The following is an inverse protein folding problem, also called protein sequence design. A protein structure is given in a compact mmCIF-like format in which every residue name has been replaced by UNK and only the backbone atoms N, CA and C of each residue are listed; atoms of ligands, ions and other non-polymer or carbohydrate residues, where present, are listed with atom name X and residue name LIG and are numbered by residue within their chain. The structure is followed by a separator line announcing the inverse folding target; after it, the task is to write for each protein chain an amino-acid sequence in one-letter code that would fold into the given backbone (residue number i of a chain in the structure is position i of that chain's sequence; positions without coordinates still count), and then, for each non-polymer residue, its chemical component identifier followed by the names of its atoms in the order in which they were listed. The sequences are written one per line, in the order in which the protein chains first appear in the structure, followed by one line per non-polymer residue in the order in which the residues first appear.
data_IF_880236385480
#
_entry.id   IF_880236385480
#
_cell.length_a   1.000
_cell.length_b   1.000
_cell.length_c   1.000
_cell.angle_alpha   90.00
_cell.angle_beta   90.00
_cell.angle_gamma   90.00
#
_symmetry.space_group_name_H-M   'P 1'
#
loop_
_entity.id
_entity.type
_entity.pdbx_description
1 polymer ?
#
# COMPACT_ATOMS: atom_id res chain seq x y z
N UNK A 1 12.16 -4.82 8.48
CA UNK A 1 12.20 -4.54 7.51
C UNK A 1 12.74 -3.48 6.46
N UNK A 2 13.65 -2.67 7.19
CA UNK A 2 14.61 -1.59 6.50
C UNK A 2 15.72 -2.78 5.45
N UNK A 3 16.00 -3.82 5.73
CA UNK A 3 16.89 -4.25 4.64
C UNK A 3 16.73 -4.55 3.33
N UNK A 4 15.37 -5.52 3.43
CA UNK A 4 14.92 -6.00 2.36
C UNK A 4 14.30 -4.58 1.53
N UNK A 5 13.72 -3.14 2.34
CA UNK A 5 12.89 -1.85 1.55
C UNK A 5 14.38 -1.73 0.76
N UNK A 6 16.13 -1.39 1.30
CA UNK A 6 16.76 -0.65 0.88
C UNK A 6 17.25 -1.29 -0.36
N UNK A 7 17.35 -3.15 -0.54
CA UNK A 7 17.50 -3.71 -1.30
C UNK A 7 16.62 -3.52 -2.54
N UNK A 8 15.57 -2.84 -2.55
CA UNK A 8 14.31 -2.99 -3.91
C UNK A 8 14.29 -1.18 -3.97
N UNK A 9 14.76 -0.40 -2.93
CA UNK A 9 14.75 0.94 -3.50
C UNK A 9 15.02 1.34 -4.36
N UNK A 10 15.99 0.94 -4.73
CA UNK A 10 16.88 1.58 -6.59
C UNK A 10 16.04 1.17 -7.67
N UNK A 11 15.32 -0.29 -7.68
CA UNK A 11 14.35 -0.68 -8.44
C UNK A 11 12.97 0.41 -8.64
N UNK A 12 12.10 0.06 -7.47
CA UNK A 12 11.34 1.16 -6.75
C UNK A 12 11.31 2.46 -7.17
N UNK A 13 12.02 3.18 -6.50
CA UNK A 13 12.13 5.09 -7.16
C UNK A 13 11.99 4.83 -8.93
N UNK A 14 12.29 3.99 -10.10
CA UNK A 14 12.88 4.35 -11.37
C UNK A 14 11.15 4.27 -11.58
N UNK A 15 10.36 3.53 -11.40
CA UNK A 15 8.91 3.06 -11.36
C UNK A 15 8.08 4.54 -11.38
N UNK A 16 7.48 5.00 -12.20
CA UNK A 16 5.99 6.39 -12.24
C UNK A 16 5.15 5.97 -11.31
N UNK A 17 3.98 6.63 -10.88
CA UNK A 17 3.33 6.51 -9.45
C UNK A 17 2.25 5.97 -10.31
N UNK A 18 2.01 6.18 -11.57
CA UNK A 18 0.91 5.69 -11.97
C UNK A 18 1.12 4.33 -12.82
N UNK A 19 1.70 3.70 -12.53
CA UNK A 19 2.46 2.38 -12.46
C UNK A 19 2.58 1.29 -10.97
N UNK A 20 2.23 1.90 -10.06
CA UNK A 20 2.57 1.68 -8.86
C UNK A 20 1.12 1.00 -8.10
N UNK A 21 0.91 0.14 -7.09
CA UNK A 21 -0.31 0.17 -6.36
C UNK A 21 0.31 0.35 -5.06
N UNK A 22 -0.61 0.83 -4.23
CA UNK A 22 -0.62 0.75 -2.55
C UNK A 22 -1.47 -0.09 -1.95
N UNK A 23 -0.98 -0.88 -1.23
CA UNK A 23 -1.77 -2.03 -0.15
C UNK A 23 -1.78 -1.38 0.75
N UNK A 24 -3.26 -1.53 1.48
CA UNK A 24 -3.34 -0.62 2.82
C UNK A 24 -4.03 -2.28 3.57
N UNK A 25 -3.41 -2.17 4.99
CA UNK A 25 -4.12 -3.60 5.82
C UNK A 25 -4.96 -3.20 6.16
N UNK A 26 -6.31 -4.59 6.48
CA UNK A 26 -7.48 -4.48 6.74
C UNK A 26 -7.42 -3.83 8.48
N UNK A 27 -6.57 -4.30 9.23
CA UNK A 27 -6.58 -4.08 10.69
C UNK A 27 -6.20 -2.54 10.93
N UNK A 28 -6.02 -1.77 10.10
CA UNK A 28 -6.07 -0.21 10.32
C UNK A 28 -7.74 0.49 10.58
N UNK A 29 -8.47 -0.54 9.99
CA UNK A 29 -10.35 -0.23 10.15
C UNK A 29 -10.03 -0.64 11.82
N UNK A 30 -11.16 0.78 11.93
CA UNK A 30 -11.97 0.67 13.26
C UNK A 30 -12.91 -0.01 13.22
N UNK A 31 -12.90 -1.15 13.16
CA UNK A 31 -13.88 -2.26 13.25
C UNK A 31 -15.52 -2.37 14.14
N UNK A 32 -15.57 -1.37 14.62
CA UNK A 32 -16.48 -0.81 15.75
C UNK A 32 -17.87 0.39 14.92
N UNK A 33 -17.09 1.60 14.36
CA UNK A 33 -17.58 2.20 13.45
C UNK A 33 -17.59 1.91 12.13
N UNK A 34 -16.51 1.02 11.09
CA UNK A 34 -16.59 1.30 10.18
C UNK A 34 -17.69 0.83 9.16
N UNK A 35 -18.35 1.04 8.46
CA UNK A 35 -19.53 0.99 7.71
C UNK A 35 -19.06 0.54 6.37
N UNK A 36 -17.82 0.38 5.67
CA UNK A 36 -17.38 0.17 4.61
C UNK A 36 -17.42 -1.29 4.52
N UNK A 37 -18.08 -1.68 3.15
CA UNK A 37 -17.98 -3.11 2.69
C UNK A 37 -16.60 -3.51 1.65
N UNK A 38 -16.86 -4.61 2.01
CA UNK A 38 -15.70 -5.53 1.24
C UNK A 38 -16.26 -5.70 -0.38
N UNK A 39 -15.71 -5.46 -1.48
CA UNK A 39 -15.83 -5.95 -2.88
C UNK A 39 -14.91 -6.77 -3.21
N UNK A 40 -15.10 -7.16 -4.72
CA UNK A 40 -14.31 -7.63 -4.92
C UNK A 40 -12.89 -7.33 -5.71
N UNK A 41 -12.30 -5.86 -5.30
CA UNK A 41 -10.97 -5.88 -5.26
C UNK A 41 -10.64 -4.76 -4.15
N UNK A 42 -11.37 -5.71 -2.48
CA UNK A 42 -11.06 -4.76 -1.17
C UNK A 42 -11.39 -4.14 -1.01
N UNK A 43 -11.33 -3.30 0.21
CA UNK A 43 -12.36 -2.49 1.00
C UNK A 43 -12.71 -1.40 0.10
N UNK A 44 -14.40 -1.29 -0.22
CA UNK A 44 -14.87 0.22 -0.78
C UNK A 44 -14.59 1.37 0.37
N UNK A 45 -13.45 2.31 -0.63
CA UNK A 45 -12.83 3.53 0.51
C UNK A 45 -14.16 4.79 0.27
N UNK A 46 -15.32 4.24 -0.78
CA UNK A 46 -16.33 5.17 -0.67
C UNK A 46 -17.25 6.11 0.05
N UNK A 47 -17.08 5.68 1.46
CA UNK A 47 -17.38 5.70 2.93
C UNK A 47 -16.64 6.41 3.61
N UNK A 48 -15.01 6.07 3.17
CA UNK A 48 -14.01 6.08 4.31
C UNK A 48 -13.26 7.75 4.02
N UNK A 49 -13.67 9.06 3.81
CA UNK A 49 -14.00 10.33 3.78
C UNK A 49 -14.89 10.76 4.78
N UNK A 50 -16.50 9.88 5.03
CA UNK A 50 -17.19 10.69 5.91
C UNK A 50 -16.98 10.08 6.92
N UNK A 51 -16.38 9.23 7.53
CA UNK A 51 -16.25 8.27 8.61
C UNK A 51 -14.45 8.59 9.56
N UNK A 52 -13.43 9.16 8.89
CA UNK A 52 -12.57 10.11 9.25
C UNK A 52 -12.48 9.33 10.46
N UNK A 53 -12.59 7.89 11.35
CA UNK A 53 -12.67 7.28 12.37
C UNK A 53 -10.66 6.06 12.47
N UNK A 54 -10.38 6.37 10.96
CA UNK A 54 -8.90 5.24 10.76
C UNK A 54 -7.85 6.33 10.25
N UNK A 55 -6.60 5.39 9.98
CA UNK A 55 -5.50 6.29 9.30
C UNK A 55 -5.37 6.12 7.68
N UNK A 56 -6.58 5.13 7.45
CA UNK A 56 -6.61 4.73 6.22
C UNK A 56 -7.26 6.11 4.94
N UNK A 57 -7.97 6.64 5.69
CA UNK A 57 -8.09 7.69 4.27
C UNK A 57 -7.48 8.57 4.32
N UNK A 58 -6.13 9.46 5.25
CA UNK A 58 -5.16 9.86 5.00
C UNK A 58 -4.26 9.32 4.06
N UNK A 59 -3.79 7.75 4.34
CA UNK A 59 -3.24 6.86 2.99
C UNK A 59 -3.58 6.98 2.19
N UNK A 60 -4.67 6.49 1.57
CA UNK A 60 -5.32 6.75 0.45
C UNK A 60 -5.74 7.96 -0.45
N UNK A 61 -5.33 9.21 0.55
CA UNK A 61 -5.07 10.28 0.02
C UNK A 61 -3.99 11.02 -0.42
N UNK A 62 -2.96 10.37 0.14
CA UNK A 62 -1.92 10.39 -0.16
C UNK A 62 -1.63 9.72 -1.64
N UNK A 63 -1.64 8.38 -1.81
CA UNK A 63 -2.09 7.36 -2.61
C UNK A 63 -2.17 8.27 -4.02
N UNK A 64 -3.68 9.00 -3.95
CA UNK A 64 -5.02 9.55 -4.82
C UNK A 64 -3.84 10.75 -5.43
N UNK A 65 -3.20 11.48 -4.50
CA UNK A 65 -2.39 12.72 -4.93
C UNK A 65 -1.49 12.72 -5.72
N UNK A 66 -0.80 11.50 -5.74
CA UNK A 66 0.37 10.67 -5.95
C UNK A 66 0.18 10.29 -7.71
N UNK A 67 -1.53 10.17 -7.99
CA UNK A 67 -1.82 9.50 -9.09
C UNK A 67 -1.32 7.53 -9.01
N UNK A 68 -1.28 7.24 -8.08
CA UNK A 68 -1.13 5.54 -7.61
C UNK A 68 -2.28 5.13 -8.55
N UNK A 69 -1.51 3.83 -9.38
CA UNK A 69 -2.78 2.80 -10.39
C UNK A 69 -3.93 2.55 -9.44
N UNK A 70 -3.38 2.25 -8.48
CA UNK A 70 -4.78 1.49 -7.76
C UNK A 70 -4.17 1.62 -6.31
N UNK A 71 -5.12 1.57 -5.34
CA UNK A 71 -4.88 1.73 -3.84
C UNK A 71 -6.07 0.62 -3.55
N UNK A 72 -5.99 -0.12 -2.66
CA UNK A 72 -7.03 -1.36 -2.42
C UNK A 72 -6.16 -1.64 -0.72
N UNK A 73 -7.53 -1.93 0.22
CA UNK A 73 -7.34 -2.20 1.37
C UNK A 73 -7.90 -3.75 1.65
N UNK A 74 -6.81 -4.63 1.77
CA UNK A 74 -7.01 -6.20 1.88
C UNK A 74 -7.58 -6.42 3.22
N UNK A 75 -8.50 -7.54 3.43
CA UNK A 75 -8.36 -8.22 4.38
C UNK A 75 -7.45 -9.36 4.66
N UNK A 76 -6.46 -9.65 3.67
CA UNK A 76 -5.46 -10.77 3.60
C UNK A 76 -4.55 -11.09 1.97
N UNK A 77 -3.53 -11.93 2.50
CA UNK A 77 -2.30 -11.91 0.87
C UNK A 77 -3.33 -12.36 -0.37
N UNK A 78 -4.11 -13.63 0.26
CA UNK A 78 -4.77 -14.25 -1.06
C UNK A 78 -5.21 -13.15 -2.53
N UNK A 79 -5.80 -11.95 -1.54
CA UNK A 79 -6.05 -10.95 -2.55
C UNK A 79 -5.26 -10.26 -3.35
N UNK A 80 -4.02 -9.86 -2.76
CA UNK A 80 -2.49 -9.40 -3.60
C UNK A 80 -2.44 -9.66 -4.66
N UNK A 81 -2.39 -11.09 -4.98
CA UNK A 81 -2.60 -11.91 -6.50
C UNK A 81 -2.98 -11.93 -7.33
N UNK A 82 -4.40 -11.51 -6.84
CA UNK A 82 -5.63 -10.99 -7.61
C UNK A 82 -5.73 -9.81 -8.24
N UNK A 83 -5.13 -9.04 -7.48
CA UNK A 83 -5.16 -7.30 -7.98
C UNK A 83 -3.85 -7.47 -8.81
N UNK A 84 -2.94 -7.93 -8.71
CA UNK A 84 -1.55 -8.17 -9.36
C UNK A 84 -1.31 -8.60 -10.68
N UNK A 85 -2.35 -9.67 -10.96
CA UNK A 85 -3.00 -10.50 -12.26
C UNK A 85 -3.78 -9.44 -12.68
N UNK A 86 -4.62 -8.47 -12.45
CA UNK A 86 -5.31 -7.47 -12.74
C UNK A 86 -4.98 -6.64 -13.47
N UNK A 87 -4.35 -5.68 -12.70
CA UNK A 87 -3.49 -4.47 -12.74
C UNK A 87 -2.01 -4.34 -12.89
N UNK A 88 -1.32 -5.41 -12.96
CA UNK A 88 -0.16 -5.66 -13.52
C UNK A 88 0.86 -4.55 -13.19
N UNK A 89 0.72 -4.37 -11.79
CA UNK A 89 2.03 -3.27 -10.85
C UNK A 89 3.15 -3.15 -11.51
N UNK A 90 3.67 -2.26 -11.82
CA UNK A 90 5.45 -2.12 -11.93
C UNK A 90 6.26 -2.50 -10.53
N UNK A 91 5.54 -1.55 -9.60
CA UNK A 91 6.12 -1.45 -7.85
C UNK A 91 5.18 -1.61 -7.00
N UNK A 92 4.86 -1.93 -5.92
CA UNK A 92 4.04 -2.09 -4.72
C UNK A 92 4.38 -1.27 -3.42
N UNK A 93 3.75 -0.78 -2.75
CA UNK A 93 3.93 -0.17 -1.31
C UNK A 93 2.87 -1.12 -0.72
N UNK A 94 3.49 -1.85 0.74
CA UNK A 94 3.07 -2.61 1.17
C UNK A 94 2.67 -1.78 2.96
N UNK A 95 1.89 -2.01 3.59
CA UNK A 95 1.69 -1.39 4.96
C UNK A 95 1.05 -2.50 5.82
N UNK A 96 1.62 -3.44 6.56
CA UNK A 96 1.50 -4.30 7.40
C UNK A 96 1.93 -5.08 8.54
N UNK A 97 1.70 -5.97 9.05
CA UNK A 97 2.51 -6.68 10.38
C UNK A 97 3.38 -7.21 9.66
N UNK A 98 5.06 -8.00 10.39
CA UNK A 98 5.60 -8.11 9.43
C UNK A 98 5.79 -9.58 9.24
N UNK A 99 4.77 -10.07 9.33
CA UNK A 99 4.73 -11.74 9.01
C UNK A 99 4.18 -11.22 7.38
N UNK A 100 2.75 -10.52 7.17
CA UNK A 100 2.10 -10.33 6.16
C UNK A 100 3.44 -9.95 4.89
N UNK A 101 4.00 -8.51 5.20
CA UNK A 101 5.41 -7.80 4.80
C UNK A 101 6.08 -8.77 3.68
N UNK A 102 6.62 -9.83 5.07
CA UNK A 102 7.45 -10.84 4.29
C UNK A 102 6.99 -11.52 3.13
N UNK A 103 6.08 -12.23 3.36
CA UNK A 103 5.60 -13.46 2.96
C UNK A 103 5.39 -12.58 0.98
N UNK A 104 4.39 -10.99 1.51
CA UNK A 104 4.66 -10.47 0.61
C UNK A 104 5.23 -9.87 -0.76
N UNK A 105 6.69 -9.45 0.09
CA UNK A 105 7.95 -9.33 -0.58
C UNK A 105 8.46 -10.63 -1.32
N UNK A 106 8.69 -11.58 -0.88
CA UNK A 106 8.73 -12.66 -1.03
C UNK A 106 8.46 -13.20 -2.77
N UNK A 107 6.77 -13.17 -2.80
CA UNK A 107 6.14 -13.48 -3.60
C UNK A 107 6.17 -12.02 -4.94
N UNK A 108 6.15 -10.87 -4.21
CA UNK A 108 6.44 -9.95 -5.60
C UNK A 108 7.83 -10.00 -6.10
N UNK A 109 8.76 -10.51 -5.23
CA UNK A 109 10.16 -10.72 -5.54
C UNK A 109 10.15 -12.00 -6.74
N UNK A 110 9.29 -12.83 -6.34
CA UNK A 110 9.40 -13.86 -7.58
C UNK A 110 8.69 -13.36 -8.77
N UNK A 111 7.85 -12.31 -9.08
CA UNK A 111 7.35 -12.09 -10.07
C UNK A 111 8.26 -11.00 -10.57
N UNK A 112 9.32 -10.48 -10.13
CA UNK A 112 10.42 -9.20 -10.16
C UNK A 112 9.42 -7.87 -10.21
N UNK A 113 8.44 -7.74 -9.13
CA UNK A 113 7.93 -6.42 -8.80
C UNK A 113 8.96 -5.68 -7.90
N UNK A 114 9.19 -5.06 -7.74
CA UNK A 114 10.36 -4.07 -6.34
C UNK A 114 8.84 -3.93 -5.30
N UNK A 115 9.15 -3.71 -3.96
CA UNK A 115 8.40 -3.04 -3.40
C UNK A 115 9.26 -2.39 -1.94
N UNK A 116 8.08 -1.67 -1.60
CA UNK A 116 8.24 -0.96 -0.19
C UNK A 116 7.44 -1.07 0.86
N UNK A 117 7.75 -1.73 1.95
CA UNK A 117 7.32 -2.15 2.64
C UNK A 117 7.27 -1.37 4.45
N UNK A 118 5.99 -0.86 4.75
CA UNK A 118 5.91 0.12 6.26
C UNK A 118 5.57 -0.56 7.34
N UNK A 119 6.11 -0.79 8.15
CA UNK A 119 5.49 -2.17 9.84
C UNK A 119 4.53 -1.05 10.55
N UNK A 120 3.36 -1.40 10.71
CA UNK A 120 2.57 -1.17 11.71
C UNK A 120 3.74 -1.10 12.96
N UNK A 121 2.65 -0.04 13.91
CA UNK A 121 3.77 0.36 14.87
C UNK A 121 3.01 -0.38 15.77
N UNK A 122 2.28 -1.04 16.37
CA UNK A 122 1.44 -1.76 17.00
C UNK A 122 1.19 -3.30 15.90
N UNK A 123 1.57 -4.42 16.69
CA UNK A 123 0.99 -5.64 16.33
C UNK A 123 0.15 -6.10 16.96
N UNK A 124 -1.08 -5.95 16.39
CA UNK A 124 -2.63 -6.43 16.73
C UNK A 124 -3.45 -6.53 15.83
N UNK A 125 -4.47 -7.64 15.99
CA UNK A 125 -5.20 -7.55 14.50
C UNK A 125 -6.65 -6.73 14.46
N UNK A 126 -6.34 -5.47 15.68
CA UNK A 126 -7.28 -4.82 15.45
C UNK A 126 -6.63 -3.15 16.30
N UNK A 127 -7.39 -1.88 15.49
CA UNK A 127 -6.86 -0.55 15.96
C UNK A 127 -5.36 -0.50 16.13
N UNK A 128 -5.01 -1.17 14.95
CA UNK A 128 -3.04 -0.62 14.99
C UNK A 128 -2.82 0.79 14.23
N UNK A 129 -1.71 1.52 14.57
CA UNK A 129 -2.12 2.62 14.43
C UNK A 129 -0.70 2.34 13.32
N UNK A 130 -0.41 2.61 12.01
CA UNK A 130 0.56 3.09 11.27
C UNK A 130 1.50 4.40 11.28
N UNK A 131 2.30 4.46 11.34
CA UNK A 131 3.30 5.74 11.18
C UNK A 131 2.98 6.57 9.95
N UNK A 132 1.91 7.60 9.83
CA UNK A 132 1.76 8.35 8.45
C UNK A 132 2.87 8.87 8.07
N UNK A 133 4.22 9.15 8.63
CA UNK A 133 5.11 10.05 8.11
C UNK A 133 5.65 8.83 7.25
N UNK A 134 6.54 8.10 7.83
CA UNK A 134 7.12 6.84 7.38
C UNK A 134 6.94 6.32 6.44
N UNK A 135 5.34 6.02 6.24
CA UNK A 135 4.17 5.89 5.52
C UNK A 135 4.62 6.95 4.34
N UNK A 136 4.00 7.71 4.28
CA UNK A 136 4.61 9.13 3.15
C UNK A 136 5.81 9.22 2.19
N UNK A 137 6.60 9.20 3.08
CA UNK A 137 8.02 9.07 2.60
C UNK A 137 8.34 7.48 1.80
N UNK A 138 7.98 6.68 2.20
CA UNK A 138 8.29 5.43 1.12
C UNK A 138 6.77 5.35 -0.01
N UNK A 139 6.05 5.81 0.46
CA UNK A 139 4.93 6.21 -1.19
C UNK A 139 5.59 7.14 -2.02
N UNK A 140 6.12 8.46 -1.41
CA UNK A 140 7.07 9.29 -2.15
C UNK A 140 7.88 8.99 -2.67
N UNK A 141 8.64 8.06 -2.12
CA UNK A 141 10.09 7.75 -2.91
C UNK A 141 9.74 7.67 -4.84
N UNK A 142 10.66 8.51 -5.13
CA UNK A 142 10.59 8.53 -6.70
C UNK A 142 11.56 9.39 -7.02
N UNK A 143 12.67 8.76 -8.33
CA UNK A 143 13.63 9.67 -9.24
C UNK A 143 13.14 10.76 -9.90
N UNK A 144 13.80 11.38 -9.96
CA UNK A 144 13.59 13.15 -10.71
C UNK A 144 12.71 12.20 -12.29
N UNK A 145 13.42 11.84 -13.06
CA UNK A 145 12.88 10.94 -14.15
C UNK A 145 11.57 10.47 -14.24
N UNK A 146 11.66 9.46 -13.22
CA UNK A 146 10.50 8.73 -12.91
C UNK A 146 9.05 9.53 -12.91
N UNK A 147 9.45 10.87 -12.11
CA UNK A 147 8.41 11.92 -11.59
C UNK A 147 7.85 12.67 -12.38
N UNK A 148 8.57 12.95 -13.52
CA UNK A 148 8.12 13.27 -14.79
C UNK A 148 7.40 12.45 -15.67
N UNK A 149 7.63 11.57 -15.91
CA UNK A 149 6.71 10.16 -16.21
C UNK A 149 5.18 9.98 -15.97
N UNK A 150 5.41 10.59 -14.42
CA UNK A 150 4.08 10.29 -13.76
C UNK A 150 3.17 11.43 -13.99
N UNK A 151 3.70 12.41 -14.64
CA UNK A 151 2.44 13.73 -14.93
C UNK A 151 2.23 13.61 -16.76
N UNK A 152 2.84 13.04 -17.07
CA UNK A 152 2.25 12.48 -18.22
C UNK A 152 1.70 11.85 -18.62
#
# INVERSE_FOLDING_TARGET
MELRNKLNEGRFKQVPYNERMLLLPHCLRNTKDCIAKYGEEGLDFGNCEKCNKCQMPALEKIGKQLNYKKIACLPGGSMVEKLVRKYKPKAIVGIACSPELNMGIDRMSEHGIPTQAVLLLKDGCKDTEANIEEAREKIALITPEAREKSKA
#
